data_IF_911330356277
#
_entry.id   IF_911330356277
#
_cell.length_a   1.000
_cell.length_b   1.000
_cell.length_c   1.000
_cell.angle_alpha   90.00
_cell.angle_beta   90.00
_cell.angle_gamma   90.00
#
_symmetry.space_group_name_H-M   'P 1'
#
loop_
_entity.id
_entity.type
_entity.pdbx_description
1 polymer ?
#
# COMPACT_ATOMS: atom_id res chain seq x y z
N UNK A 1 -7.43 12.44 5.81
CA UNK A 1 -8.25 12.05 4.72
C UNK A 1 -8.08 10.77 4.63
N UNK A 2 -9.50 9.82 4.05
CA UNK A 2 -9.32 8.67 3.54
C UNK A 2 -9.25 9.06 1.89
N UNK A 3 -8.33 8.73 0.77
CA UNK A 3 -8.29 9.11 -0.63
C UNK A 3 -8.80 7.89 -1.19
N UNK A 4 -8.58 6.61 -0.99
CA UNK A 4 -9.03 5.26 -1.57
C UNK A 4 -9.02 4.43 -0.46
N UNK A 5 -9.65 3.38 -0.17
CA UNK A 5 -10.35 2.79 0.74
C UNK A 5 -10.81 1.39 -0.15
N UNK A 6 -10.48 0.26 0.15
CA UNK A 6 -11.12 -1.38 -0.11
C UNK A 6 -10.15 -2.31 -0.22
N UNK A 7 -10.21 -3.25 -0.80
CA UNK A 7 -9.07 -4.75 -1.20
C UNK A 7 -8.27 -4.72 -1.91
N UNK A 8 -7.13 -4.91 -1.93
CA UNK A 8 -6.03 -5.34 -2.72
C UNK A 8 -6.50 -6.23 -3.73
N UNK A 9 -5.95 -6.29 -4.89
CA UNK A 9 -6.07 -7.43 -5.64
C UNK A 9 -5.03 -8.56 -5.40
N UNK A 10 -5.45 -9.66 -5.49
CA UNK A 10 -4.48 -10.90 -5.45
C UNK A 10 -3.44 -10.80 -3.76
N UNK A 11 -2.79 -11.34 -4.34
CA UNK A 11 -1.53 -11.47 -3.47
C UNK A 11 -0.28 -10.33 -2.86
N UNK A 12 -0.71 -10.04 -1.54
CA UNK A 12 0.14 -9.26 -0.80
C UNK A 12 1.15 -9.78 0.04
N UNK A 13 2.33 -9.01 -0.78
CA UNK A 13 3.78 -9.93 0.53
C UNK A 13 4.21 -9.08 1.21
N UNK A 14 4.22 -7.80 1.05
CA UNK A 14 4.64 -7.16 2.41
C UNK A 14 4.85 -5.44 1.33
N UNK A 15 5.63 -4.96 1.89
CA UNK A 15 6.56 -3.66 1.67
C UNK A 15 7.86 -3.76 1.35
N UNK A 16 8.68 -3.52 -0.08
CA UNK A 16 9.90 -3.68 -0.79
C UNK A 16 10.52 -2.36 -0.90
N UNK A 17 10.24 -1.91 -2.22
CA UNK A 17 10.66 -0.56 -2.62
C UNK A 17 10.03 0.08 -3.74
N UNK A 18 10.60 0.93 -4.49
CA UNK A 18 10.09 1.37 -5.26
C UNK A 18 9.19 0.86 -6.83
N UNK A 19 9.60 -0.34 -6.98
CA UNK A 19 9.11 -1.62 -7.97
C UNK A 19 7.67 -1.91 -7.38
N UNK A 20 7.54 -2.34 -5.81
CA UNK A 20 6.30 -2.64 -5.29
C UNK A 20 5.27 -1.46 -5.88
N UNK A 21 4.15 -2.18 -6.94
CA UNK A 21 3.01 -2.06 -6.92
C UNK A 21 1.41 -2.67 -6.02
N UNK A 22 0.85 -1.81 -6.00
CA UNK A 22 -0.47 -1.96 -5.51
C UNK A 22 -2.00 -1.90 -5.79
N UNK A 23 -2.55 -2.66 -6.24
CA UNK A 23 -3.54 -2.57 -7.30
C UNK A 23 -4.73 -2.73 -6.79
N UNK A 24 -5.71 -1.74 -6.11
CA UNK A 24 -6.87 -2.14 -5.63
C UNK A 24 -7.78 -2.69 -6.32
N UNK A 25 -8.86 -3.97 -6.17
CA UNK A 25 -9.97 -4.85 -7.03
C UNK A 25 -10.69 -3.60 -7.94
N UNK A 26 -10.82 -2.19 -7.68
CA UNK A 26 -11.71 -1.72 -8.48
C UNK A 26 -10.84 -0.68 -9.52
N UNK A 27 -9.29 -1.64 -9.74
CA UNK A 27 -8.10 -0.83 -10.79
C UNK A 27 -7.39 0.05 -10.72
N UNK A 28 -7.43 0.88 -9.51
CA UNK A 28 -6.99 2.11 -9.01
C UNK A 28 -5.60 1.18 -8.58
N UNK A 29 -4.20 1.80 -8.89
CA UNK A 29 -2.37 1.55 -8.85
C UNK A 29 -2.34 2.41 -7.92
N UNK A 30 -1.24 2.16 -7.07
CA UNK A 30 -0.52 2.81 -6.39
C UNK A 30 0.61 1.80 -6.34
N UNK A 31 2.06 3.26 -6.24
CA UNK A 31 3.32 2.49 -6.12
C UNK A 31 3.77 3.12 -5.44
N UNK A 32 4.96 2.41 -4.35
CA UNK A 32 5.38 2.59 -2.94
C UNK A 32 6.60 3.86 -3.83
N UNK A 33 6.80 4.66 -2.79
CA UNK A 33 7.20 5.92 -3.18
C UNK A 33 8.92 6.20 -2.95
N UNK A 34 8.66 4.78 -1.38
CA UNK A 34 10.65 5.48 -0.61
C UNK A 34 10.72 4.36 -0.43
N UNK A 35 11.86 3.71 -0.74
CA UNK A 35 12.41 2.30 -0.78
C UNK A 35 12.55 2.12 1.02
N UNK A 36 12.04 1.12 1.39
CA UNK A 36 12.27 0.49 2.61
C UNK A 36 13.21 0.19 3.10
N UNK A 37 14.78 0.01 4.34
CA UNK A 37 15.40 -0.36 4.69
C UNK A 37 15.30 -1.85 5.34
N UNK A 38 14.09 -1.77 5.95
CA UNK A 38 13.83 -3.28 6.22
C UNK A 38 12.50 -3.51 5.36
N UNK A 39 13.03 -4.92 4.86
CA UNK A 39 11.66 -5.21 4.57
C UNK A 39 10.80 -6.02 5.27
N UNK A 40 9.89 -5.41 4.86
CA UNK A 40 8.39 -5.83 5.71
C UNK A 40 7.80 -6.71 5.27
N UNK A 41 7.94 -7.93 5.42
CA UNK A 41 7.70 -8.73 4.78
C UNK A 41 5.97 -9.41 5.71
N UNK A 42 4.26 -9.71 4.78
CA UNK A 42 3.40 -9.79 5.06
C UNK A 42 2.93 -10.76 4.11
N UNK A 43 2.36 -11.72 4.06
CA UNK A 43 1.36 -12.73 2.99
C UNK A 43 -0.21 -12.17 3.49
N UNK A 44 -0.87 -11.84 2.85
CA UNK A 44 -2.39 -11.30 2.68
C UNK A 44 -2.61 -12.45 1.57
N UNK A 45 -4.30 -12.88 1.79
CA UNK A 45 -4.74 -12.79 0.47
C UNK A 45 -5.91 -11.50 -0.03
N UNK A 46 -6.13 -10.86 -0.76
CA UNK A 46 -7.16 -9.75 -1.01
C UNK A 46 -7.56 -8.54 0.51
N UNK A 47 -6.12 -8.66 1.14
CA UNK A 47 -6.16 -7.52 2.31
C UNK A 47 -7.40 -6.44 2.19
N UNK A 48 -7.77 -6.18 3.41
CA UNK A 48 -8.33 -4.67 2.93
C UNK A 48 -7.44 -3.51 3.40
N UNK A 49 -7.31 -2.78 2.63
CA UNK A 49 -6.20 -1.44 2.55
C UNK A 49 -6.80 -0.04 2.56
N UNK A 50 -5.75 0.90 2.96
CA UNK A 50 -6.65 2.30 2.64
C UNK A 50 -5.06 3.36 2.12
N UNK A 51 -5.63 4.00 1.10
CA UNK A 51 -4.64 5.16 1.27
C UNK A 51 -5.32 6.53 1.70
N UNK A 52 -4.79 6.61 2.40
CA UNK A 52 -4.86 8.36 3.68
C UNK A 52 -4.21 9.46 2.68
N UNK A 53 -4.73 10.11 3.11
CA UNK A 53 -3.34 11.47 2.90
C UNK A 53 -2.92 12.07 4.58
N UNK A 54 -1.93 12.15 4.39
CA UNK A 54 -1.20 12.64 5.66
C UNK A 54 -0.25 13.71 5.89
N UNK A 55 -1.11 14.95 5.82
CA UNK A 55 -0.06 15.92 5.32
C UNK A 55 0.25 16.30 3.67
N UNK A 56 1.42 16.38 3.32
CA UNK A 56 1.47 16.65 2.03
C UNK A 56 1.96 15.15 1.53
N UNK A 57 1.70 13.99 1.77
CA UNK A 57 1.62 12.62 1.54
C UNK A 57 0.70 12.18 1.67
N UNK A 58 1.00 10.57 0.56
CA UNK A 58 0.07 10.12 0.43
C UNK A 58 0.40 8.57 1.00
N UNK A 59 -0.10 7.84 2.34
CA UNK A 59 -0.04 7.17 2.64
C UNK A 59 -0.71 5.43 2.40
N UNK A 60 -0.25 4.22 2.03
CA UNK A 60 -0.74 3.19 2.24
C UNK A 60 -0.72 2.28 3.37
N UNK A 61 -1.92 1.69 3.70
CA UNK A 61 -2.32 1.13 5.00
C UNK A 61 -2.87 0.07 4.98
N UNK A 62 -2.38 -1.23 5.07
CA UNK A 62 -3.24 -2.72 5.00
C UNK A 62 -3.12 -3.02 6.03
N UNK A 63 -4.66 -3.74 6.22
CA UNK A 63 -4.42 -4.42 7.48
C UNK A 63 -3.76 -5.65 7.83
N UNK A 64 -3.22 -5.68 9.40
CA UNK A 64 -2.46 -6.77 9.62
C UNK A 64 -0.99 -6.04 9.29
N UNK A 65 -1.06 -5.32 9.16
CA UNK A 65 0.57 -4.45 9.30
C UNK A 65 0.50 -3.46 10.41
N UNK A 66 1.60 -3.51 11.01
CA UNK A 66 1.30 -2.04 11.91
C UNK A 66 2.29 -0.88 11.50
N UNK A 67 2.75 -0.76 10.09
CA UNK A 67 3.56 0.19 9.38
C UNK A 67 2.61 -0.05 8.12
N UNK A 68 3.11 2.06 7.70
CA UNK A 68 2.36 2.14 6.16
C UNK A 68 3.26 3.21 5.36
N UNK A 69 3.59 2.79 4.00
CA UNK A 69 4.48 2.98 2.87
C UNK A 69 3.78 4.89 2.43
N UNK A 70 4.81 5.53 2.16
CA UNK A 70 4.33 6.31 1.24
C UNK A 70 4.37 5.96 -0.28
N UNK A 71 3.00 6.52 -1.11
CA UNK A 71 2.94 5.97 -2.46
C UNK A 71 2.70 7.25 -3.24
N UNK A 72 2.58 6.68 -4.53
CA UNK A 72 2.40 7.75 -5.58
C UNK A 72 1.04 6.85 -6.08
N UNK A 73 0.33 7.71 -7.43
CA UNK A 73 -0.05 7.36 -8.39
C UNK A 73 0.68 6.25 -9.58
N UNK A 74 -0.01 5.79 -10.17
CA UNK A 74 0.69 4.63 -10.65
C UNK A 74 0.32 4.20 -12.32
#
# INVERSE_FOLDING_TARGET
MIVCEGRLSGEFKGFEDQDTEFEFYGGQKWRQATYYYHYHYHYAYMPQAKVVRNGGKLMLQVSGMNVGVEVVPA
#
